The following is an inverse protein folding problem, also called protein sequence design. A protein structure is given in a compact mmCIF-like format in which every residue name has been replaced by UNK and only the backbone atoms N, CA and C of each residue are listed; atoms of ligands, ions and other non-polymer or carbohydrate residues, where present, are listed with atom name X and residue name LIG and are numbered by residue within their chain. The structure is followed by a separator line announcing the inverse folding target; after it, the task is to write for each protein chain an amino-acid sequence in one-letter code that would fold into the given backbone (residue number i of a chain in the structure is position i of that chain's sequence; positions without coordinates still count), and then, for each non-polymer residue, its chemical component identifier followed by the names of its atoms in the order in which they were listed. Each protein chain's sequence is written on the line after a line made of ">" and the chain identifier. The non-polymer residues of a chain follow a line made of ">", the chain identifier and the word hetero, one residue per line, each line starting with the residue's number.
data_IF_799220882146
#
_entry.id   IF_799220882146
#
_cell.length_a   1.000
_cell.length_b   1.000
_cell.length_c   1.000
_cell.angle_alpha   90.00
_cell.angle_beta   90.00
_cell.angle_gamma   90.00
#
_symmetry.space_group_name_H-M   'P 1'
#
loop_
_entity.id
_entity.type
_entity.pdbx_description
1 polymer ?
#
# COMPACT_ATOMS: atom_id res chain seq x y z
N UNK A 1 11.37 -8.22 -21.79
CA UNK A 1 11.82 -6.36 -20.72
C UNK A 1 12.01 -7.31 -19.19
N UNK A 2 12.43 -6.83 -18.26
CA UNK A 2 13.38 -7.09 -16.84
C UNK A 2 11.66 -6.79 -16.10
N UNK A 3 10.55 -7.26 -15.81
CA UNK A 3 10.00 -6.78 -14.75
C UNK A 3 10.37 -6.46 -13.28
N UNK A 4 10.56 -5.22 -13.30
CA UNK A 4 11.18 -4.60 -12.24
C UNK A 4 10.39 -5.11 -10.81
N UNK A 5 11.40 -5.62 -9.93
CA UNK A 5 10.24 -6.05 -8.94
C UNK A 5 10.17 -5.63 -7.82
N UNK A 6 9.39 -5.65 -7.40
CA UNK A 6 8.40 -4.44 -6.26
C UNK A 6 8.72 -5.41 -5.31
N UNK A 7 9.43 -4.04 -4.25
CA UNK A 7 9.67 -4.26 -2.81
C UNK A 7 9.46 -3.14 -1.88
N UNK A 8 9.36 -3.78 -0.52
CA UNK A 8 8.57 -2.81 0.24
C UNK A 8 9.92 -1.31 0.33
N UNK A 9 8.95 -0.69 0.72
CA UNK A 9 9.62 0.95 0.69
C UNK A 9 9.75 1.41 -1.14
N UNK A 10 9.32 0.93 -2.18
CA UNK A 10 9.22 1.45 -3.34
C UNK A 10 8.05 2.47 -3.16
N UNK A 11 8.31 3.52 -3.99
CA UNK A 11 7.26 4.90 -3.91
C UNK A 11 7.06 4.92 -5.37
N UNK A 12 5.25 4.85 -5.21
CA UNK A 12 5.17 4.54 -6.98
C UNK A 12 4.12 5.80 -6.71
N UNK A 13 3.51 5.70 -8.46
CA UNK A 13 2.60 7.28 -8.17
C UNK A 13 1.34 6.52 -9.11
N UNK A 14 0.15 7.10 -8.11
CA UNK A 14 -1.16 6.49 -8.69
C UNK A 14 -1.65 7.66 -9.41
N UNK A 15 -2.35 7.61 -10.29
CA UNK A 15 -2.85 8.44 -11.63
C UNK A 15 -4.31 8.39 -10.90
N UNK A 16 -4.26 9.93 -10.78
CA UNK A 16 -5.79 10.81 -10.79
C UNK A 16 -5.80 12.08 -11.73
N UNK A 17 -7.62 12.44 -11.85
CA UNK A 17 -7.22 13.48 -12.76
C UNK A 17 -6.15 14.60 -13.09
N UNK A 18 -5.96 14.81 -11.46
CA UNK A 18 -5.53 16.48 -11.49
C UNK A 18 -3.81 15.83 -11.45
N UNK A 19 -3.52 14.78 -11.73
CA UNK A 19 -1.55 14.79 -11.50
C UNK A 19 -1.85 12.85 -11.07
N UNK A 20 -0.99 12.52 -9.75
CA UNK A 20 -0.69 11.56 -8.92
C UNK A 20 -0.67 11.44 -7.34
N UNK A 21 -1.11 10.64 -7.08
CA UNK A 21 -1.01 10.40 -5.77
C UNK A 21 0.07 9.39 -5.22
N UNK A 22 0.86 9.64 -4.95
CA UNK A 22 2.14 9.02 -4.12
C UNK A 22 1.84 7.95 -3.23
N UNK A 23 2.22 6.59 -2.96
CA UNK A 23 2.03 6.01 -2.21
C UNK A 23 3.34 4.70 -2.13
N UNK A 24 3.63 4.56 -0.71
CA UNK A 24 4.56 3.49 -0.75
C UNK A 24 4.11 2.32 -0.22
N UNK A 25 5.18 1.36 -0.97
CA UNK A 25 4.95 -0.05 -0.96
C UNK A 25 5.29 -0.33 1.11
N UNK A 26 4.03 -1.07 1.69
CA UNK A 26 4.52 -1.35 2.94
C UNK A 26 4.78 -2.64 3.28
N UNK A 27 3.89 -3.72 2.46
CA UNK A 27 4.10 -5.00 2.50
C UNK A 27 4.16 -5.69 1.11
N UNK A 28 4.74 -6.54 0.86
CA UNK A 28 4.84 -7.66 -0.13
C UNK A 28 4.57 -9.05 0.46
N UNK A 29 3.14 -9.50 -0.09
CA UNK A 29 3.47 -10.93 0.57
C UNK A 29 3.80 -11.73 -0.62
N UNK A 30 4.71 -12.59 0.67
CA UNK A 30 4.92 -13.53 -0.31
C UNK A 30 4.50 -15.27 -0.43
N UNK A 31 3.05 -15.38 0.25
CA UNK A 31 2.04 -16.35 0.33
C UNK A 31 1.03 -15.96 -0.81
N UNK A 32 0.85 -14.93 -0.65
CA UNK A 32 -0.65 -14.38 -1.84
C UNK A 32 -0.21 -13.90 -2.91
N UNK A 33 0.38 -14.62 -3.80
CA UNK A 33 0.70 -14.14 -4.94
C UNK A 33 0.26 -13.08 -5.43
N UNK A 34 1.03 -11.57 -5.53
CA UNK A 34 0.86 -10.39 -5.94
C UNK A 34 0.10 -9.47 -5.30
N UNK A 35 -0.08 -10.13 -3.74
CA UNK A 35 -0.82 -8.66 -3.04
C UNK A 35 0.35 -7.96 -2.17
N UNK A 36 0.04 -6.72 -2.54
CA UNK A 36 1.20 -6.24 -1.57
C UNK A 36 0.01 -4.98 -0.95
N UNK A 37 0.29 -4.24 0.09
CA UNK A 37 -0.02 -2.94 0.88
C UNK A 37 0.89 -1.94 0.57
N UNK A 38 -0.16 -0.89 0.45
CA UNK A 38 0.28 0.62 -0.16
C UNK A 38 -0.14 1.43 1.14
N UNK A 39 0.36 2.21 1.21
CA UNK A 39 0.26 3.78 2.11
C UNK A 39 0.31 4.47 1.42
N UNK A 40 -1.11 5.37 1.29
CA UNK A 40 -1.02 6.73 -0.22
C UNK A 40 -0.97 7.47 1.28
N UNK A 41 0.14 8.65 0.20
CA UNK A 41 -0.10 10.05 0.95
C UNK A 41 -1.52 11.19 1.04
N UNK A 42 -1.37 12.04 1.73
CA UNK A 42 -2.28 12.96 1.64
C UNK A 42 -1.90 13.96 0.64
N UNK A 43 -1.06 13.55 0.17
CA UNK A 43 -0.39 14.69 -0.83
C UNK A 43 -0.53 14.60 -2.12
N UNK A 44 -0.40 15.48 -3.36
CA UNK A 44 -1.01 15.57 -5.08
C UNK A 44 0.19 15.63 -5.23
N UNK A 45 0.91 15.22 -6.91
CA UNK A 45 1.65 15.78 -6.83
C UNK A 45 1.55 15.68 -8.94
N UNK A 46 1.94 16.97 -9.00
CA UNK A 46 1.51 17.28 -11.10
C UNK A 46 2.61 16.25 -11.60
N UNK A 47 4.27 16.37 -11.28
CA UNK A 47 5.12 15.23 -12.29
C UNK A 47 5.61 14.52 -11.37
N UNK A 48 5.76 13.27 -12.60
CA UNK A 48 6.04 11.77 -12.66
C UNK A 48 8.04 11.66 -11.83
N UNK A 49 7.86 12.38 -10.49
CA UNK A 49 9.03 12.42 -9.75
C UNK A 49 9.04 12.07 -8.03
N UNK A 50 9.87 11.78 -7.48
CA UNK A 50 9.60 11.68 -5.96
C UNK A 50 9.35 12.78 -5.22
N UNK A 51 7.97 12.98 -4.99
CA UNK A 51 8.01 14.03 -3.94
C UNK A 51 9.23 14.21 -2.62
N UNK A 52 9.36 15.48 -2.54
CA UNK A 52 10.38 15.61 -1.21
C UNK A 52 9.85 16.73 -0.54
N UNK A 53 9.66 16.76 1.03
CA UNK A 53 9.63 15.94 1.70
C UNK A 53 8.52 14.75 1.52
N UNK A 54 8.65 13.33 2.33
CA UNK A 54 7.92 12.20 2.10
C UNK A 54 6.79 12.65 3.44
N UNK A 55 6.21 12.14 3.70
CA UNK A 55 5.32 12.50 5.16
C UNK A 55 6.00 11.48 6.08
N UNK A 56 5.88 11.21 6.83
CA UNK A 56 5.36 9.73 7.82
C UNK A 56 4.57 9.15 8.11
N UNK A 57 3.22 10.16 7.63
CA UNK A 57 1.75 9.33 7.70
C UNK A 57 1.29 9.08 6.95
N UNK A 58 0.05 8.09 6.66
CA UNK A 58 -0.49 8.07 5.62
C UNK A 58 -2.02 8.24 5.93
N UNK A 59 -2.75 8.99 4.46
CA UNK A 59 -4.53 8.97 4.88
C UNK A 59 -4.66 7.90 4.57
N UNK A 60 -4.47 6.80 3.51
CA UNK A 60 -5.35 5.57 3.89
C UNK A 60 -4.59 4.54 3.44
N UNK A 61 -4.73 3.11 4.12
CA UNK A 61 -3.61 1.77 3.67
C UNK A 61 -5.09 1.17 2.74
N UNK A 62 -4.37 0.23 1.77
CA UNK A 62 -5.35 -0.80 1.11
C UNK A 62 -4.51 -1.85 0.55
N UNK A 63 -4.91 -3.05 0.18
CA UNK A 63 -4.00 -4.07 -0.06
C UNK A 63 -4.34 -3.55 -1.63
N UNK A 64 -3.93 -4.56 -2.22
CA UNK A 64 -4.22 -4.18 -3.81
C UNK A 64 -2.98 -5.21 -4.27
N UNK A 65 -3.29 -5.85 -5.79
CA UNK A 65 -2.25 -6.30 -6.61
C UNK A 65 -1.23 -5.51 -7.29
N UNK A 66 0.09 -5.68 -6.89
CA UNK A 66 1.36 -5.27 -7.87
C UNK A 66 1.23 -5.29 -9.02
N UNK A 67 0.55 -5.80 -9.71
CA UNK A 67 0.39 -5.86 -11.15
C UNK A 67 0.17 -4.63 -11.71
N UNK A 68 -0.49 -3.37 -11.21
CA UNK A 68 -0.42 -2.17 -11.98
C UNK A 68 0.69 -1.40 -11.90
N UNK A 69 2.23 -1.85 -10.64
CA UNK A 69 3.37 -1.55 -11.14
C UNK A 69 4.03 -1.99 -11.65
N UNK A 70 3.86 -2.91 -11.81
CA UNK A 70 4.79 -4.04 -12.77
C UNK A 70 4.79 -3.56 -14.19
N UNK A 71 3.29 -3.53 -14.57
CA UNK A 71 2.75 -3.29 -15.92
C UNK A 71 2.76 -1.64 -16.33
N UNK A 72 4.13 -0.75 -15.06
CA UNK A 72 3.98 0.79 -15.22
C UNK A 72 2.48 1.43 -15.46
N UNK A 73 1.75 0.90 -14.98
CA UNK A 73 0.35 1.70 -14.70
C UNK A 73 0.65 2.78 -13.36
N UNK A 74 1.28 2.16 -12.37
CA UNK A 74 1.60 2.72 -11.46
C UNK A 74 2.82 3.35 -11.51
N UNK A 75 3.77 4.27 -11.98
CA UNK A 75 5.23 4.21 -12.35
C UNK A 75 5.77 4.32 -10.85
N UNK A 76 7.26 3.33 -11.01
CA UNK A 76 7.87 4.06 -9.79
C UNK A 76 8.70 4.75 -9.72
N UNK A 77 8.83 5.94 -8.52
CA UNK A 77 10.10 6.92 -8.51
C UNK A 77 11.01 6.83 -7.90
N UNK A 78 10.55 6.07 -6.87
CA UNK A 78 11.72 5.90 -6.14
C UNK A 78 12.37 4.94 -4.73
N UNK A 79 12.54 4.96 -3.85
CA UNK A 79 12.30 4.18 -2.66
C UNK A 79 12.80 4.64 -1.58
N UNK A 80 12.51 4.87 -0.64
CA UNK A 80 12.56 5.07 1.33
C UNK A 80 12.22 3.74 2.00
N UNK A 81 13.63 3.71 2.41
CA UNK A 81 13.30 2.31 3.69
C UNK A 81 11.87 2.54 4.98
N UNK A 82 11.30 1.72 5.29
CA UNK A 82 10.21 2.17 6.18
C UNK A 82 10.74 2.67 7.43
N UNK A 83 10.38 3.85 7.63
CA UNK A 83 10.11 4.17 9.01
C UNK A 83 9.71 3.57 9.70
N UNK A 84 10.34 3.80 11.39
CA UNK A 84 9.74 3.00 12.76
C UNK A 84 8.27 2.60 12.57
N UNK A 85 7.31 4.11 13.08
CA UNK A 85 6.24 4.59 12.92
C UNK A 85 5.03 3.87 11.80
N UNK A 86 6.09 3.35 10.27
CA UNK A 86 5.18 2.73 9.27
C UNK A 86 5.79 1.23 9.38
N UNK A 87 6.34 0.63 10.41
CA UNK A 87 6.61 -0.93 10.46
C UNK A 87 5.02 -1.29 11.34
N UNK A 88 4.81 -2.55 11.19
CA UNK A 88 3.39 -3.28 11.64
C UNK A 88 2.19 -2.67 11.34
N UNK A 89 2.08 -1.87 10.03
CA UNK A 89 0.77 -1.15 9.34
C UNK A 89 -0.05 -2.27 8.40
N UNK A 90 0.68 -3.96 8.57
CA UNK A 90 -0.12 -4.68 8.28
C UNK A 90 -0.12 -5.90 8.75
N UNK A 91 -0.45 -5.28 10.53
CA UNK A 91 -1.48 -6.31 11.27
C UNK A 91 -2.66 -6.14 10.78
N UNK A 92 -3.47 -7.49 10.63
CA UNK A 92 -5.10 -7.33 10.40
C UNK A 92 -5.37 -8.60 10.50
N UNK A 93 -6.93 -8.44 10.64
CA UNK A 93 -8.08 -9.67 11.18
C UNK A 93 -8.20 -10.03 9.52
N UNK A 94 -8.04 -12.04 9.66
CA UNK A 94 -8.75 -12.27 8.56
C UNK A 94 -9.14 -13.66 8.89
N UNK A 95 -10.55 -13.65 8.63
CA UNK A 95 -11.92 -15.06 8.76
C UNK A 95 -11.49 -15.14 10.45
N UNK A 96 -11.03 -14.06 11.68
CA UNK A 96 -11.50 -13.91 12.72
C UNK A 96 -10.18 -14.49 13.47
N UNK A 97 -8.84 -15.18 12.68
CA UNK A 97 -7.60 -14.88 12.72
C UNK A 97 -6.75 -13.58 12.36
N UNK A 98 -5.36 -13.44 13.57
CA UNK A 98 -4.33 -12.12 13.53
C UNK A 98 -3.06 -12.69 12.84
N UNK A 99 -3.05 -12.03 11.74
CA UNK A 99 -1.97 -11.91 10.75
C UNK A 99 -1.28 -10.43 11.24
N UNK A 100 -0.14 -10.89 10.49
CA UNK A 100 0.93 -9.75 10.24
C UNK A 100 2.00 -10.37 8.96
N UNK A 101 1.84 -9.07 7.86
CA UNK A 101 2.75 -9.94 6.66
C UNK A 101 1.47 -10.93 6.50
N UNK A 102 2.87 -12.58 6.18
CA UNK A 102 2.47 -13.50 5.95
C UNK A 102 2.11 -14.63 6.51
N UNK A 103 2.55 -14.38 8.41
CA UNK A 103 2.62 -14.92 9.59
C UNK A 103 1.70 -14.63 9.89
N UNK A 104 1.01 -16.11 10.88
CA UNK A 104 -0.26 -15.61 11.47
C UNK A 104 0.06 -15.96 12.33
N UNK A 105 -0.69 -15.63 13.68
CA UNK A 105 -0.13 -14.49 15.04
C UNK A 105 -1.41 -15.66 15.86
N UNK A 106 -1.84 -16.39 15.09
CA UNK A 106 -3.30 -17.01 15.94
C UNK A 106 -4.51 -16.37 16.12
N UNK A 107 -5.72 -16.95 17.07
CA UNK A 107 -6.93 -16.23 16.96
C UNK A 107 -6.76 -14.85 17.36
N UNK A 108 -7.72 -14.00 16.79
CA UNK A 108 -7.72 -12.35 17.49
C UNK A 108 -8.97 -12.14 18.43
N UNK A 109 -7.86 -11.46 19.10
CA UNK A 109 -9.25 -11.08 20.19
C UNK A 109 -10.65 -10.00 20.45
N UNK A 110 -11.51 -9.92 20.86
CA UNK A 110 -12.60 -9.22 20.58
C UNK A 110 -12.30 -7.88 20.33
N UNK A 111 -11.21 -7.32 21.21
CA UNK A 111 -10.99 -5.98 21.05
C UNK A 111 -10.46 -5.86 19.41
N UNK A 112 -9.50 -6.56 18.96
CA UNK A 112 -8.38 -6.65 17.93
C UNK A 112 -9.43 -6.71 16.50
N UNK A 113 -10.40 -7.45 16.41
CA UNK A 113 -11.61 -7.52 15.25
C UNK A 113 -12.59 -6.04 15.43
N UNK A 114 -12.42 -5.40 16.36
CA UNK A 114 -13.02 -4.37 16.22
C UNK A 114 -12.50 -3.40 15.50
N UNK A 115 -11.43 -3.09 15.59
CA UNK A 115 -10.21 -1.97 15.92
C UNK A 115 -9.49 -2.41 14.15
N UNK A 116 -8.98 -3.41 14.01
CA UNK A 116 -8.09 -4.04 13.11
C UNK A 116 -8.66 -3.87 11.88
N UNK A 117 -8.04 -4.23 10.55
CA UNK A 117 -9.06 -3.97 9.38
C UNK A 117 -8.93 -5.21 8.75
N UNK A 118 -10.53 -5.56 7.68
CA UNK A 118 -9.99 -7.04 7.10
C UNK A 118 -9.90 -6.73 5.96
N UNK A 119 -8.79 -7.43 5.53
CA UNK A 119 -7.97 -7.60 4.63
C UNK A 119 -8.94 -8.17 2.94
N UNK A 120 -9.17 -6.66 2.68
CA UNK A 120 -9.77 -6.84 1.34
C UNK A 120 -8.87 -6.03 0.36
N UNK A 121 -8.79 -7.11 -1.29
CA UNK A 121 -7.64 -6.88 -1.58
C UNK A 121 -8.42 -6.11 -3.06
N UNK A 122 -8.21 -4.75 -3.46
CA UNK A 122 -8.88 -3.54 -3.94
C UNK A 122 -8.23 -4.15 -5.79
N UNK A 123 -9.34 -4.04 -6.55
CA UNK A 123 -8.21 -4.07 -8.17
C UNK A 123 -7.97 -2.46 -8.36
N UNK A 124 -7.01 -2.15 -8.97
CA UNK A 124 -6.41 -0.87 -9.53
C UNK A 124 -7.47 0.18 -9.82
N UNK A 125 -8.82 0.12 -10.36
CA UNK A 125 -9.43 0.95 -10.45
C UNK A 125 -9.95 1.71 -9.54
N UNK A 126 -10.17 0.86 -8.37
CA UNK A 126 -11.05 1.01 -6.74
C UNK A 126 -9.85 1.80 -6.30
N UNK A 127 -8.29 1.31 -6.42
CA UNK A 127 -7.43 2.18 -5.26
C UNK A 127 -7.67 4.11 -6.22
N UNK A 128 -7.00 3.87 -7.56
CA UNK A 128 -7.23 5.21 -8.18
C UNK A 128 -8.56 6.28 -7.73
N UNK A 129 -9.69 5.30 -7.75
CA UNK A 129 -10.52 6.08 -7.45
C UNK A 129 -11.17 6.61 -5.79
N UNK A 130 -10.02 5.96 -4.77
CA UNK A 130 -10.04 6.27 -3.31
C UNK A 130 -9.04 7.46 -3.26
N UNK A 131 -7.74 6.81 -4.13
CA UNK A 131 -6.91 7.59 -4.01
C UNK A 131 -7.12 9.40 -4.39
N UNK A 132 -8.19 9.46 -5.52
CA UNK A 132 -8.54 10.35 -5.90
C UNK A 132 -9.95 11.37 -4.64
N UNK A 133 -9.98 10.55 -3.94
CA UNK A 133 -11.06 10.75 -3.12
C UNK A 133 -10.53 11.35 -1.47
N UNK A 134 -9.50 11.43 -1.53
CA UNK A 134 -8.74 11.78 -0.49
C UNK A 134 -8.33 13.24 -0.68
N UNK A 135 -8.37 14.21 0.07
CA UNK A 135 -8.65 15.71 -0.22
C UNK A 135 -7.21 15.62 0.95
#
# INVERSE_FOLDING_TARGET
>A
MSSQKTTVGDIVLIPITEGFRPAKVLYVSQRYKDTILLGLYATCVSAQQLPEPLADTFALLLYTSRAPVQKQRWPRVGHEALRESQTRLDLRVVAGELWQGDEHLGVASAEQRKILPEMLVMGAGLVEKKAAALS
#
